data_IF_605277493836
#
_entry.id   IF_605277493836
#
_cell.length_a   1.000
_cell.length_b   1.000
_cell.length_c   1.000
_cell.angle_alpha   90.00
_cell.angle_beta   90.00
_cell.angle_gamma   90.00
#
_symmetry.space_group_name_H-M   'P 1'
#
loop_
_entity.id
_entity.type
_entity.pdbx_description
1 polymer ?
#
# COMPACT_ATOMS: atom_id res chain seq x y z
N UNK A 1 7.46 48.73 6.22
CA UNK A 1 7.54 47.54 7.23
C UNK A 1 6.07 46.98 6.76
N UNK A 2 5.95 45.57 6.29
CA UNK A 2 7.06 44.61 6.56
C UNK A 2 6.87 43.92 5.04
N UNK A 3 8.65 43.27 5.19
CA UNK A 3 8.63 42.18 3.93
C UNK A 3 8.40 40.95 4.44
N UNK A 4 7.38 40.16 3.18
CA UNK A 4 6.80 38.54 3.31
C UNK A 4 8.50 37.83 3.82
N UNK A 5 8.19 37.13 4.08
CA UNK A 5 9.51 36.10 4.54
C UNK A 5 9.27 35.33 3.99
N UNK A 6 10.16 34.74 3.37
CA UNK A 6 10.16 33.43 2.36
C UNK A 6 9.76 32.25 2.43
N UNK A 7 8.93 31.39 1.91
CA UNK A 7 8.69 30.00 1.83
C UNK A 7 9.99 29.43 1.10
N UNK A 8 10.76 28.89 2.52
CA UNK A 8 11.96 27.94 2.38
C UNK A 8 11.96 26.43 3.15
N UNK A 9 10.96 25.30 2.44
CA UNK A 9 10.71 23.95 3.04
C UNK A 9 9.98 23.23 1.80
N UNK A 10 11.11 23.03 1.08
CA UNK A 10 10.83 21.71 0.15
C UNK A 10 11.06 20.98 0.87
N UNK A 11 10.46 19.99 1.69
CA UNK A 11 10.15 19.18 2.75
C UNK A 11 10.75 17.67 1.59
N UNK A 12 11.43 16.54 1.86
CA UNK A 12 11.39 15.83 1.20
C UNK A 12 10.61 15.23 0.24
N UNK A 13 10.81 15.31 -0.48
CA UNK A 13 9.64 14.55 -1.55
C UNK A 13 9.46 13.39 -1.50
N UNK A 14 8.13 12.98 -1.37
CA UNK A 14 7.85 11.75 -1.16
C UNK A 14 7.63 10.83 -2.32
N UNK A 15 8.64 9.91 -2.75
CA UNK A 15 8.83 9.00 -3.46
C UNK A 15 7.50 8.38 -4.28
N UNK A 16 7.40 8.33 -5.47
CA UNK A 16 5.82 7.95 -5.92
C UNK A 16 5.42 6.24 -4.75
N UNK A 17 5.12 5.98 -4.54
CA UNK A 17 4.68 4.57 -3.42
C UNK A 17 4.33 3.54 -5.08
N UNK A 18 5.58 2.66 -5.25
CA UNK A 18 5.16 1.36 -5.74
C UNK A 18 3.90 0.96 -6.22
N UNK A 19 4.05 0.22 -7.24
CA UNK A 19 2.77 -0.08 -8.01
C UNK A 19 2.38 -1.54 -7.13
N UNK A 20 1.07 -1.73 -7.36
CA UNK A 20 0.35 -2.91 -6.71
C UNK A 20 0.90 -4.07 -6.94
N UNK A 21 1.41 -4.37 -7.68
CA UNK A 21 2.04 -5.27 -8.63
C UNK A 21 3.40 -6.14 -7.84
N UNK A 22 3.87 -5.30 -7.51
CA UNK A 22 5.12 -4.92 -6.25
C UNK A 22 4.76 -5.45 -5.44
N UNK A 23 3.62 -5.63 -4.68
CA UNK A 23 2.98 -6.20 -3.86
C UNK A 23 2.34 -7.55 -4.04
N UNK A 24 2.31 -7.78 -5.21
CA UNK A 24 2.09 -9.58 -5.54
C UNK A 24 3.37 -9.92 -5.71
N UNK A 25 4.15 -10.30 -4.94
CA UNK A 25 4.68 -11.40 -5.35
C UNK A 25 4.04 -12.71 -5.53
N UNK A 26 3.86 -13.97 -5.99
CA UNK A 26 3.50 -14.74 -6.58
C UNK A 26 3.34 -15.39 -5.51
N UNK A 27 1.39 -15.81 -5.40
CA UNK A 27 0.77 -16.03 -3.63
C UNK A 27 1.71 -17.06 -3.82
N UNK A 28 2.50 -17.24 -3.14
CA UNK A 28 3.18 -19.27 -2.53
C UNK A 28 2.02 -20.01 -2.32
N UNK A 29 1.26 -20.96 -2.60
CA UNK A 29 0.69 -21.89 -2.28
C UNK A 29 0.67 -22.44 -0.67
N UNK A 30 0.08 -22.60 0.03
CA UNK A 30 0.59 -23.67 1.32
C UNK A 30 1.51 -24.71 1.08
N UNK A 31 2.23 -24.64 1.59
CA UNK A 31 2.96 -26.44 1.18
C UNK A 31 2.15 -27.72 1.53
N UNK A 32 1.53 -28.28 0.28
CA UNK A 32 0.58 -29.33 0.41
C UNK A 32 1.34 -30.79 0.68
N UNK A 33 1.36 -31.03 2.40
CA UNK A 33 1.84 -32.02 3.22
C UNK A 33 1.12 -33.74 2.49
N UNK A 34 1.88 -33.74 1.71
CA UNK A 34 1.35 -35.25 1.28
C UNK A 34 1.52 -36.03 -0.56
N UNK A 35 1.84 -36.67 -0.45
CA UNK A 35 1.86 -36.97 -2.04
C UNK A 35 0.86 -36.89 -3.10
N UNK A 36 0.84 -36.30 -4.33
CA UNK A 36 -0.37 -35.55 -5.22
C UNK A 36 -0.39 -36.58 -5.94
N UNK A 37 -1.83 -37.82 -6.21
CA UNK A 37 -2.50 -38.76 -7.37
C UNK A 37 -2.66 -37.43 -8.06
N UNK A 38 -2.01 -38.28 -9.22
CA UNK A 38 -1.89 -37.93 -10.76
C UNK A 38 -3.19 -37.71 -11.32
N UNK A 39 -3.91 -36.59 -11.94
CA UNK A 39 -5.04 -37.10 -12.86
C UNK A 39 -5.04 -35.82 -14.03
N UNK A 40 -4.88 -37.01 -15.36
CA UNK A 40 -4.49 -37.09 -16.86
C UNK A 40 -5.23 -35.83 -16.87
N UNK A 41 -4.31 -34.84 -17.96
CA UNK A 41 -4.66 -33.88 -18.30
C UNK A 41 -5.03 -34.18 -19.97
N UNK A 42 -6.42 -33.87 -20.59
CA UNK A 42 -7.24 -34.10 -21.76
C UNK A 42 -7.31 -32.75 -22.40
N UNK A 43 -6.12 -32.80 -23.72
CA UNK A 43 -6.19 -31.20 -24.50
C UNK A 43 -7.05 -31.21 -25.37
N UNK A 44 -7.58 -29.85 -25.47
CA UNK A 44 -8.70 -29.15 -26.86
C UNK A 44 -8.09 -27.85 -26.85
N UNK A 45 -8.14 -27.56 -28.27
CA UNK A 45 -7.86 -26.39 -28.60
C UNK A 45 -8.35 -24.64 -28.40
N UNK A 46 -6.88 -23.91 -28.38
CA UNK A 46 -7.49 -22.77 -27.63
C UNK A 46 -7.82 -21.52 -28.51
N UNK A 47 -9.19 -21.11 -28.49
CA UNK A 47 -9.41 -19.77 -29.68
C UNK A 47 -8.40 -18.61 -29.13
N UNK A 48 -7.59 -17.92 -29.58
CA UNK A 48 -6.74 -17.14 -30.00
C UNK A 48 -8.00 -15.67 -29.90
N UNK A 49 -8.32 -15.82 -28.72
CA UNK A 49 -9.41 -14.09 -28.58
C UNK A 49 -7.91 -13.17 -28.57
N UNK A 50 -8.12 -12.35 -29.86
CA UNK A 50 -7.36 -11.03 -29.87
C UNK A 50 -8.14 -10.02 -28.75
N UNK A 51 -7.42 -9.63 -27.59
CA UNK A 51 -7.66 -8.45 -26.70
C UNK A 51 -7.69 -7.18 -27.30
N UNK A 52 -9.20 -6.72 -27.86
CA UNK A 52 -9.32 -5.22 -28.17
C UNK A 52 -8.84 -4.31 -26.67
N UNK A 53 -8.31 -3.36 -26.63
CA UNK A 53 -8.27 -2.59 -25.34
C UNK A 53 -9.40 -1.97 -25.00
N UNK A 54 -10.03 -2.46 -23.67
CA UNK A 54 -11.12 -1.67 -23.32
C UNK A 54 -11.40 0.21 -23.38
N UNK A 55 -12.02 0.68 -23.61
CA UNK A 55 -11.98 2.07 -23.86
C UNK A 55 -12.42 2.48 -22.43
N UNK A 56 -11.25 2.89 -21.73
CA UNK A 56 -11.77 4.06 -20.03
C UNK A 56 -12.77 4.51 -19.90
N UNK A 57 -13.35 5.25 -21.23
CA UNK A 57 -14.56 5.78 -20.72
C UNK A 57 -16.02 5.34 -20.66
N UNK A 58 -16.10 4.03 -21.29
CA UNK A 58 -16.75 2.60 -20.64
C UNK A 58 -17.27 2.16 -19.45
N UNK A 59 -16.30 2.23 -18.53
CA UNK A 59 -16.52 1.46 -17.19
C UNK A 59 -16.97 3.05 -16.38
N UNK A 60 -16.56 4.08 -16.83
CA UNK A 60 -17.16 5.06 -15.54
C UNK A 60 -18.74 5.05 -14.75
N UNK A 61 -19.72 4.45 -15.86
CA UNK A 61 -20.72 4.19 -14.96
C UNK A 61 -20.85 2.83 -14.39
N UNK A 62 -19.89 1.95 -14.33
CA UNK A 62 -19.64 0.58 -13.90
C UNK A 62 -19.01 1.28 -12.36
N UNK A 63 -18.33 1.86 -12.15
CA UNK A 63 -17.33 2.16 -11.45
C UNK A 63 -18.25 3.08 -10.46
N UNK A 64 -19.26 4.01 -10.36
CA UNK A 64 -20.72 4.64 -10.10
C UNK A 64 -21.04 3.26 -9.63
N UNK A 65 -21.80 2.69 -10.17
CA UNK A 65 -22.55 1.49 -9.79
C UNK A 65 -21.97 0.42 -8.58
N UNK A 66 -20.40 0.34 -8.91
CA UNK A 66 -19.69 -0.47 -8.13
C UNK A 66 -19.21 0.03 -6.60
N UNK A 67 -18.57 1.09 -6.61
CA UNK A 67 -18.99 1.61 -5.71
C UNK A 67 -20.00 2.37 -4.87
N UNK A 68 -20.97 2.73 -4.88
CA UNK A 68 -22.95 2.77 -4.38
C UNK A 68 -23.42 1.36 -4.19
N UNK A 69 -23.04 0.45 -4.57
CA UNK A 69 -23.47 -1.01 -4.22
C UNK A 69 -22.70 -1.25 -2.98
N UNK A 70 -21.02 -0.75 -3.02
CA UNK A 70 -20.51 -1.57 -1.78
C UNK A 70 -20.54 0.14 -0.83
N UNK A 71 -21.09 1.18 -1.16
CA UNK A 71 -21.26 1.83 0.32
C UNK A 71 -22.62 1.57 0.54
N UNK A 72 -23.53 0.56 0.13
CA UNK A 72 -24.30 -0.11 0.55
C UNK A 72 -23.83 -1.30 2.53
N UNK A 73 -22.70 -1.28 2.33
CA UNK A 73 -22.00 -2.42 3.25
C UNK A 73 -21.54 -1.06 4.50
N UNK A 74 -21.97 -1.26 5.53
CA UNK A 74 -21.75 -0.63 6.72
C UNK A 74 -20.40 -0.46 6.87
N UNK A 75 -19.38 -1.30 6.78
CA UNK A 75 -17.76 -1.17 6.65
C UNK A 75 -17.14 -0.91 6.36
N UNK A 76 -17.27 -1.11 4.89
CA UNK A 76 -16.94 0.38 3.56
C UNK A 76 -17.23 1.53 3.52
N UNK A 77 -18.87 1.73 3.86
CA UNK A 77 -18.56 3.32 3.83
C UNK A 77 -18.21 4.07 5.22
N UNK A 78 -17.86 3.08 5.96
CA UNK A 78 -16.98 3.80 7.32
C UNK A 78 -15.79 3.69 6.67
N UNK A 79 -15.24 3.14 5.86
CA UNK A 79 -13.67 3.10 5.11
C UNK A 79 -13.33 4.02 4.38
N UNK A 80 -14.64 4.45 3.56
CA UNK A 80 -14.64 5.57 2.45
C UNK A 80 -14.90 7.17 3.17
N UNK A 81 -15.39 6.99 4.18
CA UNK A 81 -15.39 7.87 5.26
C UNK A 81 -14.59 8.60 5.99
N UNK A 82 -13.76 7.68 5.74
CA UNK A 82 -12.17 7.48 6.96
C UNK A 82 -10.92 7.63 5.79
N UNK A 83 -11.15 7.59 4.39
CA UNK A 83 -10.39 7.70 3.36
C UNK A 83 -10.57 9.34 2.75
N UNK A 84 -11.64 9.92 3.23
CA UNK A 84 -12.57 10.88 2.67
C UNK A 84 -11.96 12.04 3.78
N UNK A 85 -12.46 11.67 5.28
CA UNK A 85 -11.41 12.10 6.28
C UNK A 85 -10.02 12.58 6.27
N UNK A 86 -9.23 11.64 5.38
CA UNK A 86 -7.80 11.47 5.95
C UNK A 86 -7.34 11.98 4.66
N UNK A 87 -8.09 12.78 3.42
CA UNK A 87 -7.59 13.86 2.62
C UNK A 87 -8.48 15.27 2.46
N UNK A 88 -9.20 15.21 3.61
CA UNK A 88 -10.52 16.30 3.90
C UNK A 88 -10.96 16.87 2.75
N UNK A 89 -11.08 15.95 1.92
CA UNK A 89 -12.34 15.71 0.65
C UNK A 89 -12.79 14.13 -0.07
N UNK A 90 -13.89 14.39 -0.81
CA UNK A 90 -13.95 13.37 -0.98
C UNK A 90 -13.11 12.50 -1.97
N UNK A 91 -13.16 11.24 -1.56
CA UNK A 91 -11.87 10.01 -2.42
C UNK A 91 -13.17 9.91 -3.83
N UNK A 92 -12.52 9.88 -5.26
CA UNK A 92 -13.22 9.47 -5.91
C UNK A 92 -12.53 8.28 -6.68
N UNK A 93 -13.14 7.41 -7.40
CA UNK A 93 -12.57 6.46 -8.11
C UNK A 93 -12.63 6.45 -9.22
N UNK A 94 -11.58 6.66 -10.19
CA UNK A 94 -11.45 7.13 -11.15
C UNK A 94 -10.58 5.57 -12.23
N UNK A 95 -11.16 5.31 -13.69
CA UNK A 95 -10.10 4.54 -14.56
C UNK A 95 -8.84 5.92 -15.35
N UNK A 96 -7.67 4.50 -15.01
CA UNK A 96 -6.44 5.55 -15.41
C UNK A 96 -5.72 4.21 -16.20
N UNK A 97 -4.91 4.82 -17.33
CA UNK A 97 -4.30 3.69 -18.24
C UNK A 97 -2.81 3.36 -17.81
N UNK A 98 -2.69 4.41 -17.09
CA UNK A 98 -1.29 4.31 -16.65
C UNK A 98 -0.56 3.92 -15.20
N UNK A 99 -1.71 3.01 -14.78
CA UNK A 99 -1.88 2.37 -13.39
C UNK A 99 -1.32 1.04 -13.28
N UNK A 100 -0.48 0.06 -12.89
CA UNK A 100 -0.41 -0.98 -12.62
C UNK A 100 -1.10 -1.56 -11.00
N UNK A 101 -2.32 -2.11 -11.48
CA UNK A 101 -3.52 -2.22 -10.35
C UNK A 101 -4.35 -1.09 -10.64
N UNK A 102 -4.02 -0.94 -8.56
CA UNK A 102 -4.81 0.46 -7.96
C UNK A 102 -3.57 1.61 -7.89
N UNK A 103 -3.60 2.59 -7.55
CA UNK A 103 -3.09 4.10 -7.33
C UNK A 103 -3.49 5.32 -6.38
N UNK A 104 -3.42 5.61 -5.41
CA UNK A 104 -3.83 7.09 -5.10
C UNK A 104 -2.95 8.19 -5.41
N UNK A 105 -3.67 9.18 -5.79
CA UNK A 105 -3.62 10.01 -6.66
C UNK A 105 -3.40 11.20 -5.57
N UNK A 106 -3.21 11.64 -4.91
CA UNK A 106 -3.50 12.56 -3.30
C UNK A 106 -4.19 14.17 -3.91
N UNK A 107 -2.65 14.37 -4.91
CA UNK A 107 -3.57 15.97 -5.12
C UNK A 107 -4.69 15.67 -5.83
N UNK A 108 -5.40 15.16 -6.56
CA UNK A 108 -6.25 14.24 -7.09
C UNK A 108 -7.93 14.31 -6.03
N UNK A 109 -7.23 13.53 -5.29
CA UNK A 109 -8.27 13.15 -4.25
C UNK A 109 -8.77 11.87 -5.21
N UNK A 110 -8.40 11.25 -5.50
CA UNK A 110 -8.26 10.25 -6.43
C UNK A 110 -7.57 8.93 -6.33
N UNK A 111 -8.37 7.84 -6.46
CA UNK A 111 -7.93 6.26 -6.72
C UNK A 111 -8.34 5.78 -8.39
N UNK A 112 -6.68 6.28 -8.77
CA UNK A 112 -7.29 5.36 -9.84
C UNK A 112 -6.76 3.99 -10.28
N UNK A 113 -7.80 3.22 -10.78
CA UNK A 113 -7.86 2.03 -11.27
C UNK A 113 -7.41 1.45 -12.84
N UNK A 114 -6.70 0.30 -12.69
CA UNK A 114 -6.59 -0.02 -14.30
C UNK A 114 -7.60 -0.32 -15.00
N UNK A 115 -8.28 -0.20 -16.49
CA UNK A 115 -9.31 -0.51 -16.94
C UNK A 115 -9.47 -2.28 -17.18
N UNK A 116 -8.72 -2.18 -17.32
CA UNK A 116 -8.43 -4.36 -17.33
C UNK A 116 -9.32 -4.86 -15.71
N UNK A 117 -9.21 -4.05 -14.79
CA UNK A 117 -9.77 -4.98 -13.61
C UNK A 117 -11.02 -4.82 -13.58
N UNK A 118 -11.65 -5.47 -13.42
CA UNK A 118 -12.77 -6.15 -14.21
C UNK A 118 -13.90 -6.92 -12.76
N UNK A 119 -15.15 -6.80 -12.39
CA UNK A 119 -15.98 -7.53 -11.45
C UNK A 119 -15.06 -7.30 -10.49
N UNK A 120 -15.43 -8.48 -9.52
CA UNK A 120 -14.87 -8.55 -8.06
C UNK A 120 -13.82 -8.21 -7.58
N UNK A 121 -12.32 -8.43 -8.47
CA UNK A 121 -11.54 -7.63 -8.50
C UNK A 121 -10.88 -6.26 -8.40
N UNK A 122 -12.17 -5.85 -9.01
CA UNK A 122 -11.86 -4.63 -8.83
C UNK A 122 -12.89 -3.45 -7.63
N UNK A 123 -13.75 -3.98 -7.44
CA UNK A 123 -14.24 -3.92 -6.04
C UNK A 123 -12.95 -4.13 -5.15
N UNK A 124 -12.36 -5.07 -4.67
CA UNK A 124 -11.63 -5.72 -3.71
C UNK A 124 -10.34 -4.37 -3.89
N UNK A 125 -10.18 -4.02 -4.99
CA UNK A 125 -8.56 -3.42 -5.53
C UNK A 125 -8.97 -1.60 -4.81
N UNK A 126 -10.35 -1.32 -4.96
CA UNK A 126 -11.10 -0.31 -4.77
C UNK A 126 -10.75 -0.19 -3.31
N UNK A 127 -11.66 -1.12 -2.51
CA UNK A 127 -11.50 -1.39 -1.26
C UNK A 127 -10.14 -0.90 -0.69
N UNK A 128 -9.16 -1.69 -1.33
CA UNK A 128 -7.98 -1.78 -0.70
C UNK A 128 -7.08 -0.48 -0.92
N UNK A 129 -7.32 0.30 -2.21
CA UNK A 129 -6.67 1.38 -2.13
C UNK A 129 -7.74 2.28 -0.81
N UNK A 130 -8.72 2.55 -1.29
CA UNK A 130 -9.32 3.37 0.30
C UNK A 130 -8.44 2.82 1.52
N UNK A 131 -8.50 1.76 2.21
CA UNK A 131 -7.43 1.50 3.36
C UNK A 131 -6.62 1.76 3.05
N UNK A 132 -5.77 2.34 1.99
CA UNK A 132 -3.72 3.18 1.65
C UNK A 132 -4.25 4.25 2.03
N UNK A 133 -5.43 5.25 1.28
CA UNK A 133 -5.95 6.19 1.52
C UNK A 133 -5.74 6.78 3.17
N UNK A 134 -6.82 5.64 3.38
CA UNK A 134 -7.01 6.06 5.33
C UNK A 134 -6.07 6.19 6.42
N UNK A 135 -5.15 5.42 5.89
CA UNK A 135 -3.99 5.00 6.41
C UNK A 135 -2.96 6.20 6.21
N UNK A 136 -2.61 7.29 5.21
CA UNK A 136 -1.76 7.91 4.67
C UNK A 136 -1.25 8.75 5.81
N UNK A 137 -2.15 9.36 6.53
CA UNK A 137 -1.52 10.19 7.85
C UNK A 137 -1.32 9.63 8.38
N UNK A 138 -0.79 7.75 8.85
CA UNK A 138 -0.12 7.21 9.74
C UNK A 138 1.25 7.13 8.94
N UNK A 139 1.25 6.60 7.74
CA UNK A 139 2.54 6.40 7.20
C UNK A 139 3.11 8.05 6.87
N UNK A 140 2.68 9.21 6.74
CA UNK A 140 3.02 10.24 6.28
C UNK A 140 3.77 10.92 8.43
N UNK A 141 3.21 10.30 8.91
CA UNK A 141 3.60 10.67 10.52
C UNK A 141 5.04 9.55 10.66
N UNK A 142 5.15 8.24 10.60
CA UNK A 142 5.90 7.64 11.08
C UNK A 142 6.99 8.01 9.78
N UNK A 143 6.93 8.43 8.88
CA UNK A 143 7.97 9.12 8.34
C UNK A 143 8.74 10.17 8.07
N UNK A 144 7.73 11.27 8.87
CA UNK A 144 8.33 12.31 9.46
C UNK A 144 8.89 12.51 10.73
N UNK A 145 8.37 11.69 11.62
CA UNK A 145 8.96 11.33 12.84
C UNK A 145 10.40 11.14 12.86
N UNK A 146 10.59 9.90 12.28
CA UNK A 146 11.70 9.13 11.88
C UNK A 146 12.49 10.33 11.10
N UNK A 147 12.71 10.87 10.11
CA UNK A 147 12.98 12.38 9.89
C UNK A 147 13.88 13.28 10.95
N UNK A 148 12.64 13.45 11.44
CA UNK A 148 13.65 14.30 12.84
C UNK A 148 14.14 13.63 13.16
N UNK A 149 14.11 12.62 13.50
CA UNK A 149 14.85 11.91 14.76
C UNK A 149 16.67 11.64 14.14
N UNK A 150 15.86 11.27 12.58
CA UNK A 150 17.54 11.03 11.87
C UNK A 150 18.08 12.43 11.69
N UNK A 151 17.33 13.77 11.96
CA UNK A 151 18.35 14.82 12.19
C UNK A 151 19.09 14.91 13.17
N UNK A 152 18.70 15.26 14.09
CA UNK A 152 18.65 14.66 15.53
C UNK A 152 19.83 13.80 15.93
N UNK A 153 19.65 12.50 15.17
CA UNK A 153 20.80 11.58 15.25
C UNK A 153 21.90 12.08 14.56
N UNK A 154 22.24 12.65 13.36
CA UNK A 154 23.21 13.58 12.68
C UNK A 154 23.65 14.65 12.87
N UNK A 155 22.54 15.55 13.62
CA UNK A 155 23.16 16.64 14.50
C UNK A 155 24.04 16.63 15.93
N UNK A 156 24.26 15.06 16.12
CA UNK A 156 24.94 14.35 17.37
C UNK A 156 24.14 14.28 18.74
N UNK A 157 22.76 14.99 18.52
CA UNK A 157 21.80 14.87 19.70
C UNK A 157 21.82 13.39 19.58
N UNK A 158 21.07 12.85 21.02
CA UNK A 158 20.69 11.37 21.20
C UNK A 158 19.28 10.80 20.67
N UNK A 159 19.54 10.44 19.70
CA UNK A 159 18.28 9.46 18.87
C UNK A 159 17.31 8.44 19.49
N UNK A 160 15.92 8.54 19.71
CA UNK A 160 15.19 7.95 20.01
C UNK A 160 15.21 6.24 19.29
N UNK A 161 15.31 4.94 20.11
CA UNK A 161 15.36 3.83 19.26
C UNK A 161 16.36 2.42 18.95
N UNK A 162 17.59 3.36 19.59
CA UNK A 162 18.62 2.61 19.71
C UNK A 162 20.02 3.26 18.69
N UNK A 163 20.63 2.23 18.23
CA UNK A 163 21.30 2.54 17.28
C UNK A 163 20.79 2.31 15.90
N UNK A 164 21.79 2.77 14.63
CA UNK A 164 20.84 2.86 13.31
C UNK A 164 20.61 1.69 12.94
N UNK A 165 20.73 0.35 13.44
CA UNK A 165 20.21 -0.44 12.95
C UNK A 165 18.65 -0.79 13.79
N UNK A 166 18.90 -0.73 14.78
CA UNK A 166 17.75 -0.93 15.47
C UNK A 166 16.58 -0.06 15.39
N UNK A 167 16.88 1.47 14.89
CA UNK A 167 16.22 2.36 14.15
C UNK A 167 15.95 1.74 13.13
N UNK A 168 16.26 1.79 12.13
CA UNK A 168 15.92 0.89 10.79
C UNK A 168 14.85 0.20 10.81
N UNK A 169 15.44 -0.93 12.09
CA UNK A 169 14.33 -2.42 12.19
C UNK A 169 13.13 -1.45 12.62
N UNK A 170 13.04 -0.69 13.50
CA UNK A 170 11.60 0.34 13.99
C UNK A 170 10.61 0.71 13.53
N UNK A 171 11.62 1.49 12.50
CA UNK A 171 11.05 1.92 11.09
C UNK A 171 9.97 1.26 10.61
N UNK A 172 11.25 0.06 9.91
CA UNK A 172 10.57 -1.32 9.08
C UNK A 172 9.36 -2.28 9.88
N UNK A 173 9.44 -2.25 10.74
CA UNK A 173 8.01 -2.61 11.76
C UNK A 173 7.19 -1.69 11.64
N UNK A 174 7.09 -0.62 12.17
CA UNK A 174 6.31 0.57 12.22
C UNK A 174 5.39 0.48 10.96
N UNK A 175 6.42 0.51 9.43
CA UNK A 175 5.43 0.28 8.24
C UNK A 175 4.84 -0.96 8.40
N UNK A 176 5.40 -2.11 8.65
CA UNK A 176 4.49 -3.22 7.80
C UNK A 176 3.21 -3.15 9.28
N UNK A 177 3.38 -2.72 10.02
CA UNK A 177 2.29 -2.56 10.91
C UNK A 177 1.19 -1.65 10.72
N UNK A 178 1.36 -0.67 9.63
CA UNK A 178 0.39 0.13 9.23
C UNK A 178 -0.33 -0.86 8.27
N UNK A 179 0.66 -0.97 7.45
CA UNK A 179 0.21 -2.54 6.21
C UNK A 179 -0.85 -3.44 6.76
N UNK A 180 -0.28 -4.42 7.74
CA UNK A 180 -1.15 -5.02 8.33
C UNK A 180 -2.12 -4.73 8.60
N UNK A 181 -2.33 -3.78 9.49
CA UNK A 181 -3.72 -2.96 9.79
C UNK A 181 -4.45 -2.91 8.92
N UNK A 182 -3.82 -2.56 7.88
CA UNK A 182 -4.77 -1.67 6.64
C UNK A 182 -5.55 -3.46 5.56
N UNK A 183 -4.65 -4.39 5.41
CA UNK A 183 -5.39 -5.43 5.37
C UNK A 183 -6.08 -6.32 6.49
N UNK A 184 -6.05 -6.55 7.17
CA UNK A 184 -6.95 -6.64 8.50
C UNK A 184 -8.66 -5.98 7.94
N UNK A 185 -8.40 -4.89 8.06
CA UNK A 185 -9.64 -3.43 7.95
C UNK A 185 -10.27 -3.83 6.46
N UNK A 186 -9.69 -4.27 5.34
CA UNK A 186 -9.47 -4.46 3.83
C UNK A 186 -10.56 -5.88 4.16
N UNK A 187 -9.57 -7.18 4.52
CA UNK A 187 -10.23 -8.38 4.68
C UNK A 187 -12.04 -8.14 5.62
N UNK A 188 -11.82 -7.20 6.60
CA UNK A 188 -13.20 -7.38 7.34
C UNK A 188 -14.28 -6.95 6.54
N UNK A 189 -13.66 -5.87 5.79
CA UNK A 189 -15.28 -5.48 4.54
C UNK A 189 -15.31 -6.54 4.02
N UNK A 190 -14.20 -6.99 3.07
CA UNK A 190 -14.83 -8.17 1.95
C UNK A 190 -15.22 -9.38 2.70
N UNK A 191 -15.17 -9.57 3.84
CA UNK A 191 -16.11 -11.11 4.81
C UNK A 191 -17.54 -10.40 4.82
N UNK A 192 -17.47 -9.35 5.11
CA UNK A 192 -18.68 -8.83 5.84
C UNK A 192 -19.65 -8.91 4.82
N UNK A 193 -19.14 -7.90 3.36
CA UNK A 193 -19.95 -8.78 2.05
C UNK A 193 -20.61 -9.79 1.57
N UNK A 194 -19.35 -10.52 1.58
CA UNK A 194 -19.26 -11.90 1.56
C UNK A 194 -20.45 -12.68 2.38
N UNK A 195 -20.30 -12.44 3.49
CA UNK A 195 -21.14 -13.20 4.78
C UNK A 195 -22.61 -12.79 4.46
N UNK A 196 -22.94 -11.49 4.45
CA UNK A 196 -24.00 -10.64 4.74
C UNK A 196 -24.92 -9.93 3.16
N UNK A 197 -24.09 -10.30 2.05
CA UNK A 197 -24.62 -9.23 0.86
C UNK A 197 -24.86 -10.07 -0.38
N UNK A 198 -23.94 -11.19 0.31
CA UNK A 198 -23.74 -12.76 -1.15
C UNK A 198 -22.92 -11.93 -2.16
N UNK A 199 -21.75 -11.14 -1.74
CA UNK A 199 -20.79 -10.91 -2.58
C UNK A 199 -19.66 -12.13 -3.01
N UNK A 200 -19.01 -12.16 -4.07
CA UNK A 200 -18.14 -13.06 -4.74
C UNK A 200 -17.22 -13.28 -3.90
N UNK A 201 -16.85 -14.10 -3.02
CA UNK A 201 -15.88 -15.20 -2.55
C UNK A 201 -14.22 -14.76 -3.19
N UNK A 202 -14.14 -14.13 -3.79
CA UNK A 202 -12.78 -13.72 -4.99
C UNK A 202 -12.50 -12.48 -4.61
N UNK A 203 -13.78 -11.64 -4.06
CA UNK A 203 -13.29 -10.09 -3.25
C UNK A 203 -12.46 -9.84 -2.49
N UNK A 204 -12.35 -11.39 -1.71
CA UNK A 204 -11.69 -11.17 -0.85
C UNK A 204 -9.99 -11.84 -1.36
N UNK A 205 -9.34 -10.62 -2.28
CA UNK A 205 -8.41 -11.04 -2.52
C UNK A 205 -6.52 -10.98 -1.71
N UNK A 206 -6.79 -10.31 -0.55
CA UNK A 206 -6.09 -10.20 0.44
C UNK A 206 -5.98 -10.70 2.22
N UNK A 207 -7.17 -10.91 2.16
CA UNK A 207 -7.57 -12.26 3.41
C UNK A 207 -6.61 -13.08 3.54
N UNK A 208 -6.00 -13.61 2.62
CA UNK A 208 -4.82 -14.57 2.31
C UNK A 208 -4.08 -13.95 2.56
N UNK A 209 -3.39 -12.97 2.81
CA UNK A 209 -2.00 -12.74 3.57
C UNK A 209 -2.15 -12.74 4.91
N UNK A 210 -3.77 -12.39 5.56
CA UNK A 210 -3.83 -12.48 7.10
C UNK A 210 -3.46 -14.23 7.32
N UNK A 211 -4.57 -14.99 6.14
CA UNK A 211 -4.43 -16.90 6.39
C UNK A 211 -2.90 -17.10 6.75
N UNK A 212 -2.79 -17.59 7.67
CA UNK A 212 -1.79 -18.57 8.07
C UNK A 212 -1.84 -18.60 9.81
N UNK A 213 -1.09 -19.60 10.05
CA UNK A 213 -1.35 -20.64 11.20
C UNK A 213 -1.15 -19.60 12.38
N UNK A 214 -0.61 -18.70 12.54
CA UNK A 214 -0.47 -17.25 13.11
C UNK A 214 -1.04 -15.82 12.39
N UNK A 215 -2.37 -15.87 12.73
CA UNK A 215 -3.07 -14.63 11.93
C UNK A 215 -2.63 -12.70 13.01
N UNK A 216 -1.97 -13.33 13.96
CA UNK A 216 -1.12 -11.85 14.68
C UNK A 216 -0.57 -10.96 14.09
N UNK A 217 0.02 -10.14 14.31
CA UNK A 217 1.23 -9.10 13.75
C UNK A 217 2.37 -9.67 13.65
N UNK A 218 3.11 -10.40 15.01
CA UNK A 218 3.95 -11.13 14.82
C UNK A 218 4.24 -12.11 13.40
N UNK A 219 3.57 -13.14 13.54
CA UNK A 219 3.59 -13.82 12.37
C UNK A 219 3.30 -13.32 10.80
N UNK A 220 2.68 -12.22 10.90
CA UNK A 220 2.87 -11.93 9.15
C UNK A 220 3.98 -10.77 9.27
N UNK A 221 4.61 -10.41 10.35
CA UNK A 221 6.03 -9.97 10.33
C UNK A 221 7.19 -10.90 9.97
N UNK A 222 7.41 -11.86 10.64
CA UNK A 222 8.05 -13.27 10.30
C UNK A 222 8.05 -13.49 8.86
N UNK A 223 6.48 -13.26 8.19
CA UNK A 223 6.75 -13.65 6.86
C UNK A 223 6.99 -12.91 6.15
N UNK A 224 7.12 -11.47 6.20
CA UNK A 224 7.35 -10.21 5.78
C UNK A 224 8.86 -10.29 5.61
N UNK A 225 9.75 -11.12 6.56
CA UNK A 225 10.82 -11.13 6.58
C UNK A 225 11.33 -12.18 6.09
N UNK A 226 10.92 -12.81 5.47
CA UNK A 226 11.14 -13.85 4.58
C UNK A 226 12.06 -13.92 3.20
N UNK A 227 13.03 -14.09 2.83
CA UNK A 227 13.87 -13.90 1.73
C UNK A 227 13.20 -14.19 0.88
N UNK A 228 12.84 -13.77 -0.47
CA UNK A 228 12.74 -14.42 -1.54
C UNK A 228 13.97 -15.00 -2.41
N UNK A 229 13.91 -16.23 -2.60
CA UNK A 229 15.25 -16.80 -3.48
C UNK A 229 16.13 -16.24 -4.56
N UNK A 230 14.83 -15.70 -5.43
CA UNK A 230 15.41 -15.34 -6.49
C UNK A 230 16.27 -13.51 -6.22
N UNK A 231 15.89 -13.43 -5.06
CA UNK A 231 16.24 -12.27 -5.04
C UNK A 231 17.08 -11.55 -3.87
N UNK A 232 16.95 -12.59 -2.88
CA UNK A 232 17.68 -12.45 -1.96
C UNK A 232 16.75 -11.23 -0.87
N UNK A 233 15.91 -10.75 -1.55
CA UNK A 233 14.95 -9.47 -0.84
C UNK A 233 13.65 -9.82 -0.33
N UNK A 234 13.67 -9.90 1.32
CA UNK A 234 12.68 -9.75 1.74
C UNK A 234 11.57 -8.72 1.70
N UNK A 235 10.30 -8.62 1.71
CA UNK A 235 9.27 -7.44 1.79
C UNK A 235 9.21 -6.51 2.70
N UNK A 236 10.02 -6.87 4.15
CA UNK A 236 10.51 -5.62 5.14
C UNK A 236 11.67 -5.06 4.56
N UNK A 237 12.48 -5.41 3.78
CA UNK A 237 13.51 -4.96 2.72
C UNK A 237 13.38 -3.38 2.47
N UNK A 238 12.14 -2.75 1.39
CA UNK A 238 11.67 -1.80 0.76
C UNK A 238 11.77 -0.98 1.79
N UNK A 239 11.17 -1.15 3.61
CA UNK A 239 11.38 -0.23 4.10
C UNK A 239 12.64 0.05 5.00
N UNK A 240 13.34 -1.16 4.94
CA UNK A 240 14.48 -0.97 5.45
C UNK A 240 15.22 0.52 4.28
N UNK A 241 15.28 -0.10 3.27
CA UNK A 241 15.77 1.20 2.11
C UNK A 241 15.37 2.42 1.89
N UNK A 242 13.54 2.25 2.70
CA UNK A 242 13.24 3.61 2.57
C UNK A 242 14.06 4.29 4.19
N UNK A 243 13.97 3.80 5.50
CA UNK A 243 15.01 4.23 6.34
C UNK A 243 16.30 4.79 5.71
N UNK A 244 17.29 3.87 5.16
CA UNK A 244 18.07 3.91 4.46
C UNK A 244 18.21 5.79 3.57
N UNK A 245 17.57 5.76 2.89
CA UNK A 245 17.17 6.94 2.14
C UNK A 245 17.12 8.07 3.38
N UNK A 246 15.93 8.30 4.45
CA UNK A 246 15.95 9.38 5.72
C UNK A 246 17.17 9.65 6.04
N UNK A 247 18.01 8.56 6.82
CA UNK A 247 18.82 8.83 7.48
C UNK A 247 20.20 9.41 6.12
N UNK A 248 20.17 9.49 5.29
CA UNK A 248 21.46 9.69 4.25
C UNK A 248 20.67 11.25 4.06
N UNK A 249 19.50 11.46 3.33
CA UNK A 249 18.91 12.86 3.23
C UNK A 249 18.98 13.93 4.68
N UNK A 250 18.57 13.19 6.10
CA UNK A 250 18.84 13.68 7.04
C UNK A 250 20.23 14.18 6.99
N UNK A 251 21.06 13.25 6.78
CA UNK A 251 22.44 13.52 7.42
C UNK A 251 23.29 14.84 6.58
N UNK A 252 22.57 14.60 5.33
CA UNK A 252 23.11 15.56 4.03
C UNK A 252 22.42 17.40 4.60
N UNK A 253 21.24 16.96 4.73
CA UNK A 253 20.72 18.50 5.41
C UNK A 253 21.59 18.93 6.75
N UNK A 254 21.77 18.20 7.44
CA UNK A 254 22.75 18.73 8.32
C UNK A 254 24.11 19.13 8.09
N UNK A 255 24.65 18.31 7.17
CA UNK A 255 26.24 18.78 6.58
C UNK A 255 26.15 19.77 5.85
N UNK A 256 24.65 20.47 5.05
CA UNK A 256 24.59 21.70 4.25
C UNK A 256 24.61 22.62 5.78
N UNK A 257 23.91 22.50 6.79
CA UNK A 257 23.62 23.37 7.26
C UNK A 257 25.00 24.13 8.13
N UNK A 258 26.38 23.43 8.14
CA UNK A 258 27.36 23.30 8.96
C UNK A 258 28.17 23.96 7.72
N UNK A 259 27.63 24.60 6.30
CA UNK A 259 28.42 25.18 5.35
C UNK A 259 28.02 26.27 5.13
N UNK A 260 28.44 27.48 5.73
CA UNK A 260 27.86 28.92 5.33
C UNK A 260 28.46 29.41 3.91
N UNK A 261 27.10 29.64 3.34
CA UNK A 261 27.65 30.56 2.00
C UNK A 261 27.22 29.85 0.39
N UNK A 262 26.41 28.87 0.51
CA UNK A 262 25.98 28.97 -0.97
C UNK A 262 24.65 29.40 -1.40
N UNK A 263 24.81 31.05 -1.54
CA UNK A 263 23.68 31.28 -1.80
C UNK A 263 24.21 32.79 -2.84
#
# INVERSE_FOLDING_TARGET
MPRSIGRSGSGPSIPTKRKHDDLTSSIRRPQQEGPAQKKQRTEGPTPEKKKTPADPSMHADFDKKAHEEMLKNPKYQALANDAANAQQKPVNIVTKDQVHGGMFYKGAGQVGLRPDLVGPKRASVMAFELTNVAQQGKFDKVTKDTFHNEIAAASGKKPVGGDLNARRENFAKSMERIEYDGIKRHHSVMKDGIQNQNWPKEMDRFGKRLEGADPSFDGYWARQNVKDPKTNKSHSDVYRGQFDNIASKAAELVEKSKKPGAT
#
